data_IF_511177844401
#
_entry.id   IF_511177844401
#
_cell.length_a   1.000
_cell.length_b   1.000
_cell.length_c   1.000
_cell.angle_alpha   90.00
_cell.angle_beta   90.00
_cell.angle_gamma   90.00
#
_symmetry.space_group_name_H-M   'P 1'
#
loop_
_entity.id
_entity.type
_entity.pdbx_description
1 polymer ?
#
# COMPACT_ATOMS: atom_id res chain seq x y z
N UNK A 1 -61.87 -32.11 -48.04
CA UNK A 1 -60.40 -32.76 -47.59
C UNK A 1 -59.73 -32.00 -48.69
N UNK A 2 -59.54 -30.55 -48.21
CA UNK A 2 -58.58 -29.59 -48.69
C UNK A 2 -57.45 -29.39 -48.17
N UNK A 3 -56.36 -29.62 -49.18
CA UNK A 3 -54.74 -29.28 -48.10
C UNK A 3 -54.81 -27.65 -47.78
N UNK A 4 -53.77 -27.44 -47.20
CA UNK A 4 -53.79 -26.02 -46.48
C UNK A 4 -52.18 -25.90 -47.34
N UNK A 5 -51.91 -24.68 -47.98
CA UNK A 5 -50.96 -24.21 -48.08
C UNK A 5 -50.28 -23.08 -47.09
N UNK A 6 -49.21 -23.71 -46.61
CA UNK A 6 -48.19 -23.64 -46.03
C UNK A 6 -47.66 -22.07 -46.84
N UNK A 7 -48.05 -20.94 -46.18
CA UNK A 7 -47.24 -19.76 -46.86
C UNK A 7 -46.16 -19.94 -45.45
N UNK A 8 -44.49 -19.90 -46.28
CA UNK A 8 -43.79 -19.79 -45.77
C UNK A 8 -43.38 -18.23 -45.48
N UNK A 9 -43.34 -17.41 -44.32
CA UNK A 9 -43.18 -16.04 -44.28
C UNK A 9 -41.50 -15.74 -44.66
N UNK A 10 -41.69 -14.60 -44.96
CA UNK A 10 -39.94 -14.12 -44.87
C UNK A 10 -39.44 -13.78 -43.87
N UNK A 11 -38.04 -14.19 -43.30
CA UNK A 11 -36.73 -14.05 -42.07
C UNK A 11 -36.60 -12.81 -42.85
N UNK A 12 -37.38 -11.57 -41.78
CA UNK A 12 -37.00 -10.05 -42.53
C UNK A 12 -35.17 -10.02 -41.47
N UNK A 13 -34.10 -10.23 -42.18
CA UNK A 13 -32.78 -10.05 -41.73
C UNK A 13 -33.05 -8.57 -41.10
N UNK A 14 -32.85 -8.41 -40.27
CA UNK A 14 -32.27 -6.98 -39.29
C UNK A 14 -31.41 -6.81 -40.43
N UNK A 15 -30.71 -5.68 -40.93
CA UNK A 15 -30.19 -4.80 -41.34
C UNK A 15 -29.22 -4.25 -40.43
N UNK A 16 -28.10 -5.34 -39.61
CA UNK A 16 -27.35 -4.61 -38.82
C UNK A 16 -26.85 -3.50 -39.87
N UNK A 17 -26.92 -2.16 -39.49
CA UNK A 17 -26.42 -0.87 -39.23
C UNK A 17 -25.12 -1.32 -39.37
N UNK A 18 -24.24 -1.15 -39.95
CA UNK A 18 -22.92 -1.30 -40.18
C UNK A 18 -22.33 -0.14 -39.63
N UNK A 19 -21.13 -0.09 -38.32
CA UNK A 19 -20.93 1.14 -37.99
C UNK A 19 -20.28 1.87 -39.38
N UNK A 20 -19.81 3.33 -39.07
CA UNK A 20 -19.74 3.89 -40.53
C UNK A 20 -17.77 3.82 -40.00
N UNK A 21 -16.84 4.27 -41.03
CA UNK A 21 -15.55 4.32 -40.62
C UNK A 21 -15.19 6.18 -40.09
N UNK A 22 -16.36 6.88 -40.12
CA UNK A 22 -15.74 7.86 -39.11
C UNK A 22 -16.29 7.63 -37.94
N UNK A 23 -17.04 6.45 -37.10
CA UNK A 23 -17.67 6.24 -36.38
C UNK A 23 -16.17 5.65 -35.51
N UNK A 24 -15.98 4.86 -36.19
CA UNK A 24 -14.38 3.79 -35.24
C UNK A 24 -13.69 5.35 -35.62
N UNK A 25 -13.43 5.90 -36.49
CA UNK A 25 -12.68 7.01 -35.71
C UNK A 25 -12.32 7.88 -35.15
N UNK A 26 -13.99 8.31 -34.65
CA UNK A 26 -14.55 8.85 -33.91
C UNK A 26 -13.97 8.37 -32.07
N UNK A 27 -14.41 6.82 -32.56
CA UNK A 27 -14.43 6.23 -30.78
C UNK A 27 -13.01 5.71 -30.57
N UNK A 28 -11.77 5.79 -31.80
CA UNK A 28 -10.31 5.55 -31.17
C UNK A 28 -10.06 6.97 -31.06
N UNK A 29 -10.52 8.10 -32.03
CA UNK A 29 -9.74 9.66 -30.87
C UNK A 29 -10.51 9.44 -29.74
N UNK A 30 -11.62 9.14 -29.38
CA UNK A 30 -11.68 9.04 -28.01
C UNK A 30 -11.26 8.09 -27.20
N UNK A 31 -10.84 7.23 -27.35
CA UNK A 31 -9.78 6.08 -26.82
C UNK A 31 -8.40 6.70 -26.26
N UNK A 32 -8.08 6.75 -27.80
CA UNK A 32 -6.52 7.99 -27.09
C UNK A 32 -6.58 8.76 -26.69
N UNK A 33 -7.53 9.61 -26.52
CA UNK A 33 -7.47 10.72 -25.39
C UNK A 33 -7.86 10.16 -23.97
N UNK A 34 -8.97 9.65 -23.89
CA UNK A 34 -8.72 8.63 -22.17
C UNK A 34 -7.21 8.00 -22.30
N UNK A 35 -7.09 7.50 -22.68
CA UNK A 35 -5.92 6.25 -22.74
C UNK A 35 -4.42 7.07 -22.36
N UNK A 36 -4.39 8.75 -22.53
CA UNK A 36 -3.36 9.39 -22.11
C UNK A 36 -3.57 10.39 -20.85
N UNK A 37 -4.72 10.04 -20.40
CA UNK A 37 -5.00 10.54 -19.32
C UNK A 37 -4.84 8.94 -18.27
N UNK A 38 -4.45 8.01 -18.68
CA UNK A 38 -4.95 6.77 -17.57
C UNK A 38 -3.56 6.87 -16.61
N UNK A 39 -2.22 6.89 -17.19
CA UNK A 39 -0.96 7.05 -16.62
C UNK A 39 -1.06 7.99 -15.34
N UNK A 40 -1.40 9.29 -15.50
CA UNK A 40 -1.36 9.67 -14.21
C UNK A 40 -2.28 9.86 -12.89
N UNK A 41 -3.72 9.08 -13.39
CA UNK A 41 -4.49 8.88 -12.70
C UNK A 41 -4.45 7.47 -12.21
N UNK A 42 -3.46 6.79 -12.51
CA UNK A 42 -2.77 5.37 -12.21
C UNK A 42 -1.49 5.42 -11.27
N UNK A 43 -0.60 6.46 -11.44
CA UNK A 43 0.55 6.92 -10.48
C UNK A 43 -0.15 6.83 -8.93
N UNK A 44 -1.60 8.50 -9.07
CA UNK A 44 -1.75 8.43 -7.55
C UNK A 44 -2.79 7.21 -6.80
N UNK A 45 -3.60 6.39 -7.44
CA UNK A 45 -3.43 5.19 -6.71
C UNK A 45 -2.70 4.44 -6.29
N UNK A 46 -1.50 4.41 -7.27
CA UNK A 46 -0.43 3.60 -6.54
C UNK A 46 0.27 3.80 -5.32
N UNK A 47 0.71 5.54 -5.35
CA UNK A 47 1.17 6.09 -4.10
C UNK A 47 0.26 6.16 -2.87
N UNK A 48 -0.89 6.09 -2.94
CA UNK A 48 -1.86 6.31 -1.88
C UNK A 48 -2.24 4.69 -1.14
N UNK A 49 -1.81 3.49 -2.37
CA UNK A 49 -2.06 2.66 -1.86
C UNK A 49 -0.70 2.03 -1.31
N UNK A 50 0.26 1.98 -1.91
CA UNK A 50 2.33 1.73 -1.32
C UNK A 50 1.99 2.66 0.11
N UNK A 51 1.71 3.86 0.39
CA UNK A 51 1.33 4.30 1.66
C UNK A 51 0.83 3.54 2.70
N UNK A 52 -0.47 3.32 2.47
CA UNK A 52 -1.06 2.51 3.55
C UNK A 52 -0.41 1.32 3.54
N UNK A 53 -0.19 0.39 2.61
CA UNK A 53 0.90 -0.78 3.21
C UNK A 53 2.12 -0.57 3.59
N UNK A 54 2.83 0.57 3.84
CA UNK A 54 4.15 0.81 4.64
C UNK A 54 3.52 1.33 5.97
N UNK A 55 2.78 1.78 5.95
CA UNK A 55 1.86 1.80 7.25
C UNK A 55 1.56 0.45 8.09
N UNK A 56 0.99 -0.22 7.88
CA UNK A 56 0.00 -1.04 7.62
C UNK A 56 0.95 -2.13 8.05
N UNK A 57 1.85 -2.58 7.03
CA UNK A 57 3.07 -3.65 7.50
C UNK A 57 3.83 -3.42 8.53
N UNK A 58 4.50 -2.18 8.87
CA UNK A 58 5.23 -1.47 9.70
C UNK A 58 4.36 -1.57 11.14
N UNK A 59 3.30 -1.30 11.19
CA UNK A 59 2.26 -1.69 12.58
C UNK A 59 1.95 -3.12 12.61
N UNK A 60 1.75 -3.84 11.94
CA UNK A 60 1.53 -5.52 11.69
C UNK A 60 2.90 -5.84 12.51
N UNK A 61 3.86 -5.63 12.01
CA UNK A 61 5.21 -5.90 12.21
C UNK A 61 5.57 -5.91 13.83
N UNK A 62 5.51 -4.40 13.90
CA UNK A 62 5.75 -4.08 15.79
C UNK A 62 4.68 -5.25 16.28
N UNK A 63 3.47 -4.96 15.98
CA UNK A 63 2.85 -5.61 16.95
C UNK A 63 3.07 -7.59 17.47
N UNK A 64 3.25 -7.88 16.14
CA UNK A 64 3.35 -8.89 16.14
C UNK A 64 4.75 -9.87 16.86
N UNK A 65 5.91 -8.60 16.42
CA UNK A 65 7.19 -8.61 17.43
C UNK A 65 6.88 -8.62 18.56
N UNK A 66 5.78 -7.76 19.32
CA UNK A 66 5.94 -7.76 20.70
C UNK A 66 4.90 -8.67 21.36
N UNK A 67 3.91 -9.22 20.66
CA UNK A 67 3.61 -10.37 20.94
C UNK A 67 4.26 -11.95 20.82
N UNK A 68 4.92 -11.89 19.78
CA UNK A 68 5.86 -12.68 20.23
C UNK A 68 7.30 -12.68 21.37
N UNK A 69 7.37 -11.46 21.09
CA UNK A 69 8.27 -11.26 22.80
C UNK A 69 7.58 -11.92 24.13
N UNK A 70 6.12 -11.40 24.38
CA UNK A 70 5.68 -11.54 25.36
C UNK A 70 5.25 -13.32 25.09
N UNK A 71 5.19 -14.27 23.80
CA UNK A 71 4.97 -15.29 24.18
C UNK A 71 6.00 -16.23 24.74
N UNK A 72 7.35 -15.72 23.36
CA UNK A 72 8.56 -16.88 23.64
C UNK A 72 9.52 -16.68 24.76
N UNK A 73 9.09 -15.37 25.88
CA UNK A 73 9.78 -14.84 26.39
C UNK A 73 11.47 -14.72 26.08
N UNK A 74 11.24 -13.74 24.60
CA UNK A 74 12.76 -13.84 24.42
C UNK A 74 12.30 -12.22 23.67
N UNK A 75 13.84 -11.63 23.84
CA UNK A 75 13.70 -9.99 23.14
C UNK A 75 13.71 -10.82 21.57
N UNK A 76 12.84 -9.50 21.34
CA UNK A 76 12.49 -9.50 19.61
C UNK A 76 12.84 -8.07 18.79
N UNK A 77 14.08 -7.86 17.80
CA UNK A 77 14.71 -6.83 18.02
C UNK A 77 13.79 -6.55 16.27
N UNK A 78 12.97 -4.97 16.24
CA UNK A 78 12.73 -4.61 14.65
C UNK A 78 14.05 -3.77 14.14
N UNK A 79 14.13 -3.70 13.24
CA UNK A 79 15.35 -2.98 12.49
C UNK A 79 14.90 -2.41 11.45
N UNK A 80 14.69 -1.04 10.80
CA UNK A 80 14.40 -0.54 9.79
C UNK A 80 15.63 0.12 9.36
N UNK A 81 15.94 -0.25 8.08
CA UNK A 81 16.86 1.03 7.62
C UNK A 81 16.02 2.04 6.69
N UNK A 82 16.59 3.37 7.07
CA UNK A 82 16.31 4.66 6.44
C UNK A 82 16.90 5.06 5.56
N UNK A 83 17.73 4.48 4.76
CA UNK A 83 18.43 4.70 3.75
C UNK A 83 17.77 3.74 2.78
N UNK A 84 17.63 2.69 3.04
CA UNK A 84 17.28 1.35 1.78
C UNK A 84 15.76 1.26 1.79
N UNK A 85 14.89 2.12 3.06
CA UNK A 85 13.79 2.41 3.06
C UNK A 85 12.94 1.04 2.96
N UNK A 86 13.29 0.09 3.87
CA UNK A 86 12.97 -1.96 4.23
C UNK A 86 13.19 -1.80 5.75
N UNK A 87 12.68 -2.82 5.98
CA UNK A 87 12.56 -3.49 7.28
C UNK A 87 12.22 -4.93 6.74
N UNK A 88 12.71 -6.07 7.70
CA UNK A 88 12.69 -7.18 7.34
C UNK A 88 11.87 -8.00 9.17
N UNK A 89 10.74 -8.86 8.44
CA UNK A 89 9.85 -9.68 9.99
C UNK A 89 9.81 -10.86 9.16
N UNK A 90 10.38 -11.68 9.73
CA UNK A 90 10.20 -12.76 9.14
C UNK A 90 11.63 -13.55 8.48
N UNK A 91 11.09 -14.09 7.45
CA UNK A 91 11.55 -14.52 6.06
C UNK A 91 10.89 -13.22 4.94
N UNK A 92 9.98 -12.54 5.06
CA UNK A 92 9.87 -11.33 4.46
C UNK A 92 10.55 -9.70 4.76
N UNK A 93 11.16 -9.38 3.02
CA UNK A 93 11.28 -8.24 3.24
C UNK A 93 10.74 -7.28 2.60
N UNK A 94 10.38 -6.02 3.45
CA UNK A 94 9.29 -5.54 3.26
C UNK A 94 9.97 -3.95 2.71
N UNK A 95 9.71 -3.49 1.82
CA UNK A 95 10.41 -2.18 0.88
C UNK A 95 9.59 -1.29 0.45
N UNK A 96 9.42 -0.53 1.56
CA UNK A 96 8.66 0.52 1.29
C UNK A 96 9.13 1.76 0.11
N UNK A 97 8.10 2.50 -0.29
CA UNK A 97 8.21 3.16 -1.90
C UNK A 97 9.33 4.61 -1.61
N UNK A 98 9.83 4.51 -2.95
CA UNK A 98 11.06 5.69 -2.64
C UNK A 98 10.74 6.90 -2.23
N UNK A 99 9.77 7.11 -2.90
CA UNK A 99 9.01 8.61 -3.03
C UNK A 99 8.85 8.57 -1.23
N UNK A 100 8.33 7.97 -0.34
CA UNK A 100 8.11 8.46 0.92
C UNK A 100 9.26 8.65 2.11
N UNK A 101 9.49 9.71 2.53
CA UNK A 101 10.47 9.71 3.85
C UNK A 101 10.17 9.63 4.72
N UNK A 102 11.34 8.68 5.48
CA UNK A 102 11.42 8.17 6.92
C UNK A 102 12.03 8.35 7.78
N UNK A 103 11.12 9.34 8.87
CA UNK A 103 12.21 9.63 9.99
C UNK A 103 12.14 8.76 10.88
N UNK A 104 13.05 8.77 12.39
CA UNK A 104 13.26 7.34 13.59
C UNK A 104 13.36 8.48 14.77
N UNK A 105 13.22 8.06 15.90
CA UNK A 105 13.49 8.58 17.24
C UNK A 105 13.63 7.32 18.05
N UNK A 106 14.36 6.91 18.03
CA UNK A 106 14.49 5.53 18.84
C UNK A 106 15.32 5.96 20.05
N UNK A 107 15.73 5.55 21.14
CA UNK A 107 16.67 5.52 22.12
C UNK A 107 17.74 3.87 21.75
N UNK A 108 18.78 4.78 20.57
CA UNK A 108 19.79 4.25 19.92
C UNK A 108 20.71 3.64 21.06
N UNK A 109 20.87 2.56 21.63
CA UNK A 109 22.22 2.35 22.01
C UNK A 109 23.13 2.32 20.92
N UNK A 110 23.47 2.39 19.71
CA UNK A 110 24.46 2.01 18.46
C UNK A 110 24.71 3.29 18.06
N UNK A 111 25.68 3.75 17.25
CA UNK A 111 26.13 4.86 17.01
C UNK A 111 25.40 5.16 15.47
N UNK A 112 24.90 4.60 15.00
CA UNK A 112 24.08 5.08 13.77
C UNK A 112 22.70 5.08 13.64
N UNK A 113 22.04 6.01 14.61
CA UNK A 113 20.74 6.45 15.00
C UNK A 113 20.18 7.15 13.21
N UNK A 114 21.40 7.76 12.53
CA UNK A 114 20.48 8.24 11.19
C UNK A 114 20.98 7.68 10.09
N UNK A 115 20.95 5.91 10.01
CA UNK A 115 21.01 5.38 8.87
C UNK A 115 20.05 3.82 9.19
N UNK A 116 19.94 3.49 10.83
CA UNK A 116 19.07 2.42 10.94
C UNK A 116 18.63 2.92 11.96
N UNK A 117 17.64 2.28 12.35
CA UNK A 117 15.95 2.41 13.34
C UNK A 117 16.39 1.15 13.91
N UNK A 118 16.27 0.64 15.17
CA UNK A 118 16.09 -0.41 16.35
C UNK A 118 15.15 -0.31 16.93
N UNK A 119 14.06 -1.39 17.07
CA UNK A 119 12.71 -1.14 18.62
C UNK A 119 13.14 -3.01 18.74
N UNK A 120 13.39 -2.87 20.66
CA UNK A 120 13.51 -4.05 20.58
C UNK A 120 12.40 -4.06 22.10
N UNK A 121 11.70 -5.24 21.86
CA UNK A 121 10.55 -5.48 22.67
C UNK A 121 11.35 -6.62 23.42
N UNK A 122 10.46 -6.23 24.66
CA UNK A 122 11.26 -6.67 25.83
C UNK A 122 10.65 -8.00 26.49
N UNK A 123 10.57 -9.18 26.73
CA UNK A 123 9.34 -10.52 27.32
C UNK A 123 8.42 -10.24 28.28
N UNK A 124 8.94 -8.52 28.93
CA UNK A 124 8.00 -8.36 30.39
C UNK A 124 7.38 -7.25 29.87
N UNK A 125 6.89 -6.81 28.81
CA UNK A 125 6.19 -6.27 28.10
C UNK A 125 6.81 -4.82 27.65
N UNK A 126 8.07 -4.51 27.98
CA UNK A 126 8.24 -3.02 27.25
C UNK A 126 8.87 -3.01 26.36
N UNK A 127 9.27 -1.64 25.83
CA UNK A 127 10.31 -1.73 24.97
C UNK A 127 11.24 -1.12 24.73
N UNK A 128 12.58 -0.33 24.13
CA UNK A 128 13.46 0.82 23.82
C UNK A 128 12.18 1.58 23.99
N UNK A 129 11.35 1.51 23.06
CA UNK A 129 10.57 2.76 22.64
C UNK A 129 10.91 3.25 21.94
N UNK A 130 10.54 4.75 21.27
CA UNK A 130 10.36 5.70 20.12
C UNK A 130 9.45 5.91 19.17
N UNK A 131 9.82 6.56 17.97
CA UNK A 131 8.49 7.01 17.24
C UNK A 131 9.41 6.68 15.27
N UNK A 132 8.60 6.14 15.18
CA UNK A 132 8.55 6.06 13.16
C UNK A 132 7.35 6.76 12.01
N UNK A 133 8.19 7.75 11.72
CA UNK A 133 7.55 8.79 10.52
C UNK A 133 7.58 8.18 9.20
N UNK A 134 6.63 7.88 8.48
CA UNK A 134 6.06 7.54 7.41
C UNK A 134 5.55 9.16 6.65
N UNK A 135 6.37 9.83 6.19
CA UNK A 135 6.14 11.00 5.29
C UNK A 135 5.43 10.93 3.95
N UNK A 136 4.63 11.68 3.15
CA UNK A 136 4.17 11.65 2.10
C UNK A 136 5.07 13.00 0.96
N UNK A 137 5.31 12.88 0.05
CA UNK A 137 5.58 14.13 -0.44
C UNK A 137 4.71 15.15 -0.64
N UNK A 138 3.74 15.05 -0.26
CA UNK A 138 2.59 16.59 0.55
C UNK A 138 2.97 17.15 1.67
N UNK A 139 4.04 16.13 2.48
CA UNK A 139 4.52 16.86 4.24
C UNK A 139 3.68 16.17 5.07
N UNK A 140 2.27 15.60 5.06
CA UNK A 140 1.67 14.89 5.66
C UNK A 140 1.50 13.05 5.78
N UNK A 141 1.55 12.64 6.69
CA UNK A 141 2.29 11.25 7.42
C UNK A 141 1.23 10.66 8.30
N UNK A 142 2.30 9.94 8.48
CA UNK A 142 1.61 8.61 9.92
C UNK A 142 3.13 8.79 11.03
N UNK A 143 2.67 8.75 12.37
CA UNK A 143 3.76 8.87 13.14
C UNK A 143 3.61 7.79 14.13
N UNK A 144 4.06 6.18 13.91
CA UNK A 144 3.78 5.09 15.19
C UNK A 144 4.63 5.10 15.66
N UNK A 145 4.27 5.09 17.13
CA UNK A 145 4.80 5.26 18.36
C UNK A 145 4.97 4.24 18.94
N UNK A 146 5.78 3.76 20.20
CA UNK A 146 6.46 2.92 20.58
C UNK A 146 6.59 3.30 22.26
N UNK A 147 5.58 3.09 23.33
CA UNK A 147 5.92 3.25 24.52
C UNK A 147 6.69 2.34 25.06
N UNK A 148 7.95 3.12 25.86
CA UNK A 148 8.90 2.31 26.30
C UNK A 148 8.85 1.63 27.89
N UNK A 149 7.43 1.98 28.82
CA UNK A 149 7.27 1.62 29.89
C UNK A 149 6.40 0.55 29.27
N UNK A 150 5.08 0.53 28.63
CA UNK A 150 4.10 -0.31 28.15
C UNK A 150 3.92 -1.23 26.93
N UNK A 151 5.49 -1.17 26.26
CA UNK A 151 5.43 -1.52 24.81
C UNK A 151 4.14 -0.81 23.72
N UNK A 152 3.17 -0.11 24.35
CA UNK A 152 2.00 -0.04 23.67
C UNK A 152 2.39 0.83 22.18
N UNK A 153 1.62 0.57 21.25
CA UNK A 153 1.97 0.59 19.78
C UNK A 153 1.42 2.02 19.36
N UNK A 154 1.11 3.12 19.16
CA UNK A 154 0.08 3.68 19.08
C UNK A 154 0.22 4.81 17.43
N UNK A 155 -0.80 4.98 16.54
CA UNK A 155 -0.84 5.89 15.45
C UNK A 155 -1.33 7.11 15.78
N UNK A 156 -0.41 7.89 15.20
CA UNK A 156 -0.96 9.29 15.23
C UNK A 156 -0.46 9.96 14.01
N UNK A 157 -1.79 10.55 13.00
CA UNK A 157 -1.34 11.59 11.64
C UNK A 157 -0.80 12.45 11.67
N UNK A 158 0.13 12.73 11.15
CA UNK A 158 0.45 13.69 10.50
C UNK A 158 0.25 14.98 9.85
N UNK A 159 0.19 16.08 10.49
CA UNK A 159 -0.54 17.23 9.67
C UNK A 159 1.06 17.70 9.21
N UNK A 160 0.65 18.60 7.98
CA UNK A 160 1.68 19.30 7.31
C UNK A 160 1.72 20.60 8.09
#
# INVERSE_FOLDING_TARGET
MAPRVCSKAPRRWRAARGFTLVELLVVIAIAAMLAALAPMAYVRIQESAQYRDAVRSLWTSLRTLREEALVSGQVQRFELDLQAKRFNYGSTTYTLAPELELRATVADLGQDATRSAAIWFLPEGGATGGSIEILRPTGDGTRVRVDWLTGDITQEALLP
#
